data_IF_166023348921
#
_entry.id   IF_166023348921
#
_cell.length_a   1.000
_cell.length_b   1.000
_cell.length_c   1.000
_cell.angle_alpha   90.00
_cell.angle_beta   90.00
_cell.angle_gamma   90.00
#
_symmetry.space_group_name_H-M   'P 1'
#
loop_
_entity.id
_entity.type
_entity.pdbx_description
1 polymer ?
#
# COMPACT_ATOMS: atom_id res chain seq x y z
N UNK A 1 -21.13 19.22 -25.20
CA UNK A 1 -20.72 18.12 -24.00
C UNK A 1 -20.89 16.89 -24.41
N UNK A 2 -19.61 16.38 -25.00
CA UNK A 2 -19.68 14.71 -25.12
C UNK A 2 -19.51 14.23 -23.66
N UNK A 3 -19.83 13.43 -23.31
CA UNK A 3 -19.97 12.40 -21.95
C UNK A 3 -18.63 11.42 -22.19
N UNK A 4 -17.40 11.74 -21.82
CA UNK A 4 -16.51 10.29 -21.95
C UNK A 4 -16.56 9.43 -21.44
N UNK A 5 -17.07 8.72 -22.12
CA UNK A 5 -16.84 7.20 -21.59
C UNK A 5 -15.78 6.96 -20.74
N UNK A 6 -15.59 7.19 -19.98
CA UNK A 6 -14.67 6.66 -19.06
C UNK A 6 -14.47 4.90 -19.19
N UNK A 7 -13.85 4.43 -20.50
CA UNK A 7 -13.18 3.31 -20.85
C UNK A 7 -13.24 2.21 -19.27
N UNK A 8 -14.01 1.68 -19.54
CA UNK A 8 -13.97 0.11 -18.57
C UNK A 8 -12.31 -0.23 -18.07
N UNK A 9 -11.93 -0.26 -17.22
CA UNK A 9 -10.75 -0.57 -17.09
C UNK A 9 -10.26 -2.06 -17.47
N UNK A 10 -10.15 -3.07 -18.98
CA UNK A 10 -10.17 -3.80 -19.68
C UNK A 10 -8.91 -4.71 -18.19
N UNK A 11 -10.08 -5.47 -17.54
CA UNK A 11 -9.54 -6.94 -16.59
C UNK A 11 -8.99 -7.85 -17.43
N UNK A 12 -7.55 -7.87 -16.54
CA UNK A 12 -6.11 -8.59 -17.45
C UNK A 12 -7.19 -9.84 -17.69
N UNK A 13 -6.99 -11.01 -18.39
CA UNK A 13 -7.31 -12.00 -19.58
C UNK A 13 -6.72 -12.88 -17.93
N UNK A 14 -7.61 -13.93 -17.39
CA UNK A 14 -7.24 -14.48 -16.38
C UNK A 14 -6.09 -15.44 -16.05
N UNK A 15 -5.02 -14.79 -15.24
CA UNK A 15 -4.05 -15.43 -14.65
C UNK A 15 -4.03 -16.68 -13.65
N UNK A 16 -3.25 -17.07 -13.90
CA UNK A 16 -2.53 -18.70 -12.52
C UNK A 16 -3.22 -18.59 -11.48
N UNK A 17 -3.58 -17.73 -11.02
CA UNK A 17 -4.41 -17.74 -9.61
C UNK A 17 -6.19 -17.87 -9.66
N UNK A 18 -6.63 -18.87 -8.65
CA UNK A 18 -8.43 -19.56 -8.75
C UNK A 18 -9.14 -17.66 -8.75
N UNK A 19 -10.32 -17.98 -9.89
CA UNK A 19 -10.92 -16.23 -9.78
C UNK A 19 -11.44 -16.14 -8.35
N UNK A 20 -11.42 -17.14 -7.09
CA UNK A 20 -11.74 -16.49 -5.71
C UNK A 20 -10.65 -15.95 -5.30
N UNK A 21 -9.48 -16.29 -5.63
CA UNK A 21 -8.21 -15.44 -4.95
C UNK A 21 -7.75 -14.47 -5.20
N UNK A 22 -8.14 -13.68 -6.76
CA UNK A 22 -8.54 -12.81 -7.38
C UNK A 22 -9.19 -11.84 -6.58
N UNK A 23 -11.11 -12.29 -6.56
CA UNK A 23 -12.06 -11.45 -6.21
C UNK A 23 -11.52 -11.44 -4.42
N UNK A 24 -11.39 -12.41 -3.58
CA UNK A 24 -10.70 -11.71 -2.02
C UNK A 24 -9.93 -10.78 -2.20
N UNK A 25 -8.17 -10.74 -2.81
CA UNK A 25 -7.31 -9.89 -3.01
C UNK A 25 -8.21 -8.85 -2.86
N UNK A 26 -8.77 -8.74 -4.21
CA UNK A 26 -9.94 -7.56 -4.35
C UNK A 26 -10.45 -6.36 -3.53
N UNK A 27 -11.32 -7.43 -2.73
CA UNK A 27 -12.29 -7.47 -1.09
C UNK A 27 -11.39 -6.86 -0.52
N UNK A 28 -10.38 -7.46 -0.11
CA UNK A 28 -9.06 -7.08 0.83
C UNK A 28 -8.84 -5.77 0.78
N UNK A 29 -8.09 -5.82 -0.63
CA UNK A 29 -7.59 -4.06 -1.30
C UNK A 29 -8.65 -3.27 -0.60
N UNK A 30 -9.60 -3.17 -1.23
CA UNK A 30 -10.54 -1.93 -1.47
C UNK A 30 -10.94 -1.84 0.05
N UNK A 31 -11.25 -2.79 0.84
CA UNK A 31 -11.39 -2.62 2.49
C UNK A 31 -9.98 -1.90 2.99
N UNK A 32 -8.83 -2.29 2.83
CA UNK A 32 -7.96 -1.42 3.63
C UNK A 32 -7.97 -0.32 2.74
N UNK A 33 -7.81 0.62 1.39
CA UNK A 33 -7.95 1.39 1.02
C UNK A 33 -9.88 2.08 2.23
N UNK A 34 -10.50 1.84 2.42
CA UNK A 34 -12.16 2.29 3.02
C UNK A 34 -11.69 2.81 3.80
N UNK A 35 -10.69 1.77 4.80
CA UNK A 35 -9.93 2.02 6.37
C UNK A 35 -9.10 2.97 6.13
N UNK A 36 -8.10 3.09 5.09
CA UNK A 36 -7.15 4.46 5.17
C UNK A 36 -7.52 5.22 4.88
N UNK A 37 -8.85 5.38 4.25
CA UNK A 37 -9.65 6.70 3.62
C UNK A 37 -10.02 7.32 4.93
N UNK A 38 -11.30 6.45 5.90
CA UNK A 38 -11.02 6.86 7.13
C UNK A 38 -9.82 7.45 8.33
N UNK A 39 -9.24 6.56 8.24
CA UNK A 39 -7.92 7.13 9.14
C UNK A 39 -7.26 8.30 8.76
N UNK A 40 -7.39 8.41 7.29
CA UNK A 40 -6.58 9.70 6.79
C UNK A 40 -7.59 10.66 7.19
N UNK A 41 -8.95 10.78 7.28
CA UNK A 41 -9.51 11.60 7.75
C UNK A 41 -9.76 11.97 9.77
N UNK A 42 -9.77 10.38 10.26
CA UNK A 42 -9.70 10.72 11.37
C UNK A 42 -7.95 11.25 12.14
N UNK A 43 -6.99 11.29 11.39
CA UNK A 43 -5.42 12.07 11.52
C UNK A 43 -5.81 13.32 11.37
N UNK A 44 -6.73 13.84 10.36
CA UNK A 44 -6.67 14.85 10.25
C UNK A 44 -7.74 15.78 11.55
N UNK A 45 -8.28 14.98 11.70
CA UNK A 45 -9.16 15.28 12.95
C UNK A 45 -8.73 15.72 14.23
N UNK A 46 -7.60 14.69 14.61
CA UNK A 46 -7.06 14.15 15.69
C UNK A 46 -6.05 15.41 15.72
N UNK A 47 -5.58 15.81 14.56
CA UNK A 47 -4.34 16.81 14.68
C UNK A 47 -5.03 18.25 14.67
N UNK A 48 -5.74 18.97 13.69
CA UNK A 48 -7.06 20.03 14.14
C UNK A 48 -7.04 19.80 15.54
N UNK A 49 -7.81 18.95 16.04
CA UNK A 49 -8.09 18.96 17.51
C UNK A 49 -6.94 19.24 18.47
N UNK A 50 -5.60 18.75 17.92
CA UNK A 50 -4.32 19.30 18.86
C UNK A 50 -4.27 20.52 19.06
N UNK A 51 -4.25 21.29 18.00
CA UNK A 51 -3.84 22.43 17.72
C UNK A 51 -4.89 23.08 18.13
N UNK A 52 -6.18 22.76 18.14
CA UNK A 52 -7.04 23.89 18.65
C UNK A 52 -7.36 23.72 20.21
N UNK A 53 -6.81 22.64 21.21
CA UNK A 53 -6.69 22.58 22.63
C UNK A 53 -5.66 23.25 23.08
N UNK A 54 -4.38 23.15 22.25
CA UNK A 54 -3.31 23.58 22.72
C UNK A 54 -3.26 25.12 22.62
N UNK A 55 -3.88 25.55 21.68
CA UNK A 55 -3.72 26.88 20.96
C UNK A 55 -5.08 28.05 21.78
N UNK A 56 -5.96 27.18 21.91
CA UNK A 56 -6.86 27.77 22.88
C UNK A 56 -7.51 27.66 23.93
N UNK A 57 -7.60 26.33 24.71
CA UNK A 57 -7.82 25.87 25.25
C UNK A 57 -6.47 25.80 26.95
N UNK A 58 -5.31 25.80 25.95
CA UNK A 58 -3.97 26.00 26.55
C UNK A 58 -4.15 24.54 27.14
N UNK A 59 -4.35 23.66 27.02
CA UNK A 59 -4.21 22.07 27.35
C UNK A 59 -3.73 21.22 26.55
N UNK A 60 -2.36 21.18 26.54
CA UNK A 60 -1.58 20.28 25.88
C UNK A 60 -1.92 18.86 26.02
N UNK A 61 -2.16 17.95 25.39
CA UNK A 61 -2.41 16.28 25.22
C UNK A 61 -1.38 15.36 24.50
N UNK A 62 -0.60 14.58 25.14
CA UNK A 62 0.31 13.79 24.76
C UNK A 62 0.33 12.47 24.09
N UNK A 63 -0.84 12.38 23.13
CA UNK A 63 -1.38 11.10 22.77
C UNK A 63 -1.78 11.08 21.34
N UNK A 64 -1.95 12.58 21.17
CA UNK A 64 -2.64 13.13 19.77
C UNK A 64 -1.54 12.73 18.67
N UNK A 65 -0.35 13.04 18.59
CA UNK A 65 1.06 13.19 17.78
C UNK A 65 1.27 11.38 17.40
N UNK A 66 1.03 10.92 18.49
CA UNK A 66 1.03 8.95 18.10
C UNK A 66 -0.02 8.30 17.75
N UNK A 67 -0.88 9.02 17.85
CA UNK A 67 -2.17 8.30 17.54
C UNK A 67 -2.17 9.04 15.80
N UNK A 68 -1.83 10.00 15.64
CA UNK A 68 -1.92 10.31 14.37
C UNK A 68 -0.62 10.21 13.51
N UNK A 69 0.48 9.60 14.12
CA UNK A 69 1.56 8.93 13.31
C UNK A 69 1.34 7.63 12.98
N UNK A 70 0.32 6.62 14.04
CA UNK A 70 0.17 5.19 13.73
C UNK A 70 -1.02 5.34 12.61
N UNK A 71 -2.29 6.23 12.60
CA UNK A 71 -2.78 6.19 11.67
C UNK A 71 -2.07 6.69 10.14
N UNK A 72 -1.52 7.63 10.12
CA UNK A 72 -0.96 8.12 8.88
C UNK A 72 0.04 7.11 8.45
N UNK A 73 0.95 5.94 9.16
CA UNK A 73 1.75 4.32 8.87
C UNK A 73 0.70 3.71 8.66
N UNK A 74 -0.51 3.90 8.87
CA UNK A 74 -1.77 2.47 8.10
C UNK A 74 -2.21 3.50 7.04
N UNK A 75 -2.02 4.26 7.19
CA UNK A 75 -2.60 5.04 5.39
C UNK A 75 -1.49 4.63 4.23
N UNK A 76 -0.50 5.50 4.86
CA UNK A 76 1.04 4.98 3.80
C UNK A 76 0.88 3.32 3.44
N UNK A 77 0.63 2.37 4.13
CA UNK A 77 1.23 0.85 3.74
C UNK A 77 0.03 0.41 3.10
N UNK A 78 -1.35 0.96 4.10
CA UNK A 78 -2.56 0.06 3.21
C UNK A 78 -3.25 0.19 2.58
N UNK A 79 -3.29 1.64 2.45
CA UNK A 79 -3.18 1.69 0.44
C UNK A 79 -2.58 1.57 -0.51
N UNK A 80 -1.61 1.37 -0.56
CA UNK A 80 -0.28 0.66 -1.30
C UNK A 80 -0.49 -0.50 -2.25
N UNK A 81 -1.26 -1.46 -1.62
CA UNK A 81 -1.69 -2.99 -2.80
C UNK A 81 -3.01 -2.46 -3.57
N UNK A 82 -3.80 -1.73 -2.81
CA UNK A 82 -4.81 -1.34 -3.76
C UNK A 82 -4.33 -0.45 -4.93
N UNK A 83 -3.52 0.32 -4.62
CA UNK A 83 -3.08 1.71 -5.77
C UNK A 83 -2.03 0.89 -7.10
N UNK A 84 -1.29 0.02 -6.31
CA UNK A 84 -0.54 -0.75 -7.25
C UNK A 84 -1.25 -2.24 -8.40
N UNK A 85 -2.19 -2.50 -7.40
CA UNK A 85 -3.61 -3.31 -8.42
C UNK A 85 -4.20 -2.19 -9.48
N UNK A 86 -4.01 -0.92 -9.20
CA UNK A 86 -4.58 -0.17 -10.34
C UNK A 86 -3.96 0.85 -11.19
N UNK A 87 -2.69 0.81 -10.53
CA UNK A 87 -1.66 1.51 -11.38
C UNK A 87 -0.99 0.19 -12.21
N UNK A 88 -0.60 -0.59 -12.69
CA UNK A 88 -0.39 -1.76 -13.29
C UNK A 88 -0.34 -1.40 -14.71
N UNK A 89 -0.76 -0.44 -15.04
CA UNK A 89 -0.91 0.01 -16.67
C UNK A 89 -0.58 1.21 -16.84
N UNK A 90 -1.12 1.77 -15.69
CA UNK A 90 -0.39 3.66 -15.95
C UNK A 90 0.73 3.97 -15.98
N UNK A 91 1.59 3.90 -14.68
CA UNK A 91 2.59 4.07 -14.51
C UNK A 91 4.16 4.60 -15.44
N UNK A 92 4.16 3.94 -16.16
CA UNK A 92 5.01 3.97 -17.66
C UNK A 92 4.60 4.28 -18.90
N UNK A 93 3.45 4.85 -19.30
CA UNK A 93 2.79 5.15 -20.63
C UNK A 93 3.22 5.97 -21.31
N UNK A 94 3.88 7.49 -20.49
CA UNK A 94 4.53 8.51 -21.11
C UNK A 94 5.84 7.78 -22.07
N UNK A 95 6.34 7.10 -21.00
CA UNK A 95 7.77 6.65 -22.06
C UNK A 95 7.39 5.17 -22.74
N UNK A 96 6.40 4.57 -22.47
CA UNK A 96 5.78 3.13 -23.18
C UNK A 96 5.28 3.87 -24.71
N UNK A 97 5.11 4.84 -24.45
CA UNK A 97 4.32 5.34 -25.87
C UNK A 97 5.53 5.74 -26.72
N UNK A 98 6.84 5.84 -26.32
CA UNK A 98 8.00 6.31 -27.21
C UNK A 98 8.57 5.01 -27.55
N UNK A 99 8.20 3.88 -26.66
CA UNK A 99 9.41 2.45 -27.27
C UNK A 99 8.23 1.37 -27.59
N UNK A 100 8.68 0.65 -28.32
CA UNK A 100 8.26 -0.74 -29.17
C UNK A 100 7.53 -1.49 -28.17
N UNK A 101 6.08 -2.26 -29.04
CA UNK A 101 5.89 -2.92 -27.79
C UNK A 101 6.28 -3.89 -27.06
N UNK A 102 7.41 -4.50 -27.72
CA UNK A 102 8.13 -5.67 -26.69
C UNK A 102 9.15 -4.94 -25.69
N UNK A 103 10.07 -3.79 -26.13
CA UNK A 103 10.33 -3.14 -25.07
C UNK A 103 10.13 -2.95 -23.96
N UNK A 104 8.81 -2.19 -24.44
CA UNK A 104 7.93 -1.59 -23.19
C UNK A 104 7.49 -2.74 -22.34
N UNK A 105 6.99 -3.87 -23.03
CA UNK A 105 7.06 -5.09 -21.64
C UNK A 105 7.58 -5.43 -20.93
N UNK A 106 9.06 -5.77 -21.51
CA UNK A 106 10.24 -6.34 -20.61
C UNK A 106 10.53 -5.27 -19.52
N UNK A 107 10.49 -4.31 -20.37
CA UNK A 107 10.68 -2.91 -19.48
C UNK A 107 9.69 -3.18 -17.81
N UNK A 108 8.53 -2.80 -18.18
CA UNK A 108 7.34 -3.34 -17.13
C UNK A 108 7.77 -4.34 -16.26
N UNK A 109 7.84 -5.64 -16.78
CA UNK A 109 8.12 -6.80 -16.23
C UNK A 109 9.21 -6.70 -15.29
N UNK A 110 10.65 -5.74 -15.72
CA UNK A 110 11.59 -5.43 -14.98
C UNK A 110 11.41 -4.47 -13.71
N UNK A 111 10.69 -3.63 -14.00
CA UNK A 111 10.17 -2.81 -12.77
C UNK A 111 9.06 -3.54 -11.86
N UNK A 112 8.61 -4.69 -12.29
CA UNK A 112 7.32 -4.91 -11.13
C UNK A 112 8.54 -6.91 -10.55
N UNK A 113 9.04 -6.93 -11.57
CA UNK A 113 10.26 -7.79 -10.46
C UNK A 113 11.45 -7.08 -9.41
N UNK A 114 11.88 -6.10 -9.52
CA UNK A 114 12.64 -5.22 -8.48
C UNK A 114 11.89 -4.41 -7.44
N UNK A 115 10.48 -4.13 -8.22
CA UNK A 115 9.52 -3.39 -6.96
C UNK A 115 9.30 -4.86 -5.96
N UNK A 116 9.05 -6.05 -6.23
CA UNK A 116 8.35 -7.68 -5.72
C UNK A 116 10.08 -7.71 -4.48
N UNK A 117 10.57 -7.40 -5.17
CA UNK A 117 12.29 -8.28 -4.45
C UNK A 117 12.32 -6.96 -3.38
N UNK A 118 12.02 -5.40 -3.58
CA UNK A 118 12.25 -4.53 -3.15
C UNK A 118 11.15 -4.80 -1.73
N UNK A 119 9.50 -4.66 -2.29
CA UNK A 119 8.60 -5.06 -1.23
C UNK A 119 8.64 -5.93 -0.42
N UNK A 120 9.09 -7.05 -0.95
CA UNK A 120 9.19 -8.34 -0.22
C UNK A 120 10.49 -8.29 0.83
N UNK A 121 11.51 -8.09 0.48
CA UNK A 121 12.95 -7.40 1.47
C UNK A 121 12.12 -6.75 2.65
N UNK A 122 11.65 -5.76 2.23
CA UNK A 122 10.79 -4.19 3.23
C UNK A 122 9.87 -5.44 3.81
N UNK A 123 9.07 -5.79 3.49
CA UNK A 123 8.02 -6.81 4.45
C UNK A 123 8.72 -7.84 5.23
N UNK A 124 9.77 -8.31 5.04
CA UNK A 124 10.61 -9.31 5.93
C UNK A 124 11.05 -8.44 6.95
N UNK A 125 11.83 -7.41 6.36
CA UNK A 125 12.21 -6.21 8.03
C UNK A 125 11.23 -5.67 8.49
N UNK A 126 10.32 -5.50 7.94
CA UNK A 126 8.71 -5.06 8.74
C UNK A 126 8.77 -5.99 10.02
N UNK A 127 8.60 -7.04 9.63
CA UNK A 127 8.17 -8.15 10.58
C UNK A 127 9.14 -8.39 11.84
N UNK A 128 10.81 -8.17 10.94
CA UNK A 128 11.90 -8.39 12.24
C UNK A 128 11.50 -7.11 13.14
N UNK A 129 11.24 -6.21 12.90
CA UNK A 129 10.79 -5.20 13.38
C UNK A 129 9.82 -5.24 14.38
N UNK A 130 8.58 -6.04 14.12
CA UNK A 130 7.34 -5.92 14.98
C UNK A 130 7.88 -6.88 16.23
N UNK A 131 8.74 -7.81 15.89
CA UNK A 131 9.14 -8.98 16.59
C UNK A 131 10.29 -8.94 17.84
N UNK A 132 11.02 -7.45 17.26
CA UNK A 132 12.08 -6.65 17.97
C UNK A 132 10.94 -5.78 19.05
N UNK A 133 10.71 -5.67 18.63
CA UNK A 133 9.29 -4.11 19.56
C UNK A 133 8.67 -5.03 20.20
N UNK A 134 8.28 -6.15 20.08
CA UNK A 134 7.50 -7.04 20.96
C UNK A 134 8.02 -7.64 22.14
N UNK A 135 9.24 -7.90 21.82
CA UNK A 135 10.50 -8.56 22.62
C UNK A 135 10.99 -8.06 23.53
N UNK A 136 11.15 -7.02 22.90
CA UNK A 136 12.11 -5.68 23.58
C UNK A 136 11.23 -4.90 24.91
N UNK A 137 9.71 -5.01 24.64
CA UNK A 137 8.61 -4.02 24.78
C UNK A 137 9.27 -2.46 24.28
N UNK A 138 9.80 -1.94 23.29
CA UNK A 138 9.67 -0.90 22.63
C UNK A 138 8.52 0.17 22.64
N UNK A 139 8.66 1.12 23.13
CA UNK A 139 7.84 2.43 23.03
C UNK A 139 8.22 3.51 23.07
N UNK A 140 7.61 4.46 22.32
CA UNK A 140 7.51 5.75 21.76
C UNK A 140 8.32 6.49 22.52
N UNK A 141 9.50 7.46 22.31
CA UNK A 141 10.02 8.13 23.43
C UNK A 141 9.08 9.95 24.22
N UNK A 142 7.57 9.36 23.55
CA UNK A 142 6.56 10.02 24.04
C UNK A 142 6.13 10.07 25.54
N UNK A 143 5.86 11.16 26.54
CA UNK A 143 5.40 10.73 27.68
C UNK A 143 4.03 9.37 28.01
N UNK A 144 2.95 9.21 26.90
CA UNK A 144 2.03 8.67 26.74
C UNK A 144 2.90 7.22 26.00
N UNK A 145 4.10 6.97 25.80
CA UNK A 145 4.54 5.59 25.61
C UNK A 145 3.59 4.67 25.02
N UNK A 146 3.14 4.71 24.16
CA UNK A 146 2.61 3.60 23.35
C UNK A 146 3.49 2.53 22.90
N UNK A 147 3.14 0.88 22.66
CA UNK A 147 4.17 0.21 21.87
C UNK A 147 4.18 0.13 20.95
N UNK A 148 5.32 0.07 20.47
CA UNK A 148 5.88 0.51 18.56
C UNK A 148 5.36 -0.63 17.70
N UNK A 149 4.95 -1.60 18.57
CA UNK A 149 5.00 -3.05 17.93
C UNK A 149 3.23 -3.17 16.73
N UNK A 150 2.62 -1.95 17.40
CA UNK A 150 1.61 -1.88 16.67
C UNK A 150 1.92 -1.27 15.21
N UNK A 151 2.43 0.24 15.37
CA UNK A 151 2.62 0.17 13.81
C UNK A 151 3.44 -0.15 13.06
N UNK A 152 4.59 -1.01 13.79
CA UNK A 152 5.46 -1.60 12.87
C UNK A 152 4.81 -2.92 12.31
N UNK A 153 3.30 -3.50 12.98
CA UNK A 153 2.84 -4.72 12.60
C UNK A 153 1.68 -3.75 11.20
N UNK A 154 1.20 -2.57 11.71
CA UNK A 154 0.69 -2.52 10.45
C UNK A 154 1.02 -2.02 8.86
N UNK A 155 2.47 -1.96 9.30
CA UNK A 155 3.44 -1.46 8.29
C UNK A 155 3.91 -2.98 7.49
N UNK A 156 4.03 -3.97 8.25
CA UNK A 156 4.79 -5.16 8.04
C UNK A 156 3.20 -5.99 7.17
N UNK A 157 2.19 -5.48 7.46
CA UNK A 157 0.83 -6.38 6.83
C UNK A 157 1.05 -5.50 5.69
N UNK A 158 0.74 -4.14 5.62
CA UNK A 158 0.59 -3.25 3.90
C UNK A 158 1.56 -4.32 3.52
N UNK A 159 3.18 -4.15 3.55
CA UNK A 159 3.78 -4.09 2.84
C UNK A 159 4.05 -6.02 2.33
N UNK A 160 3.57 -6.65 3.09
CA UNK A 160 3.03 -7.90 2.90
C UNK A 160 2.18 -8.25 1.95
N UNK A 161 0.93 -7.81 1.72
CA UNK A 161 -0.17 -7.44 0.65
C UNK A 161 0.28 -6.46 -0.67
N UNK A 162 1.15 -6.44 -0.36
CA UNK A 162 1.70 -5.24 -1.55
C UNK A 162 2.67 -6.55 -2.60
N UNK A 163 3.44 -6.82 -1.66
CA UNK A 163 4.42 -7.72 -2.29
C UNK A 163 3.68 -8.87 -2.60
N UNK A 164 2.30 -9.17 -2.34
CA UNK A 164 1.50 -10.19 -2.52
C UNK A 164 1.34 -9.71 -4.09
N UNK A 165 0.66 -8.38 -4.16
CA UNK A 165 -0.13 -8.16 -5.25
C UNK A 165 1.07 -7.76 -6.70
N UNK A 166 2.62 -7.43 -6.06
CA UNK A 166 3.33 -7.34 -7.06
C UNK A 166 3.04 -8.79 -8.32
N UNK A 167 3.52 -10.19 -6.23
CA UNK A 167 3.92 -11.57 -6.97
C UNK A 167 2.57 -11.83 -7.96
N UNK A 168 1.30 -11.36 -8.43
CA UNK A 168 0.12 -11.95 -8.88
C UNK A 168 0.63 -11.04 -10.48
N UNK A 169 1.18 -9.76 -10.43
CA UNK A 169 1.03 -8.99 -11.40
C UNK A 169 2.64 -9.75 -11.97
N UNK A 170 3.36 -9.94 -11.63
CA UNK A 170 4.80 -10.41 -12.03
C UNK A 170 4.63 -11.76 -12.79
N UNK A 171 3.72 -13.04 -11.74
CA UNK A 171 3.10 -14.35 -12.28
C UNK A 171 2.29 -14.09 -13.41
N UNK A 172 1.65 -13.14 -13.43
CA UNK A 172 0.37 -12.59 -15.07
C UNK A 172 1.40 -12.39 -16.21
N UNK A 173 2.40 -11.28 -16.12
CA UNK A 173 3.05 -10.77 -17.18
C UNK A 173 4.36 -11.63 -17.71
N UNK A 174 4.70 -12.53 -17.38
CA UNK A 174 5.66 -13.82 -17.61
C UNK A 174 5.09 -14.91 -18.49
N UNK A 175 3.79 -15.06 -18.15
CA UNK A 175 3.04 -16.07 -18.62
C UNK A 175 2.25 -16.00 -20.45
N UNK A 176 1.99 -14.22 -20.54
CA UNK A 176 1.84 -13.69 -21.44
C UNK A 176 2.77 -13.65 -22.62
N UNK A 177 4.06 -13.64 -21.95
CA UNK A 177 5.36 -13.73 -22.96
C UNK A 177 5.51 -15.12 -23.62
N UNK A 178 4.28 -16.24 -22.56
CA UNK A 178 5.07 -18.04 -23.51
C UNK A 178 3.83 -17.89 -24.51
N UNK A 179 2.75 -17.37 -24.53
CA UNK A 179 1.86 -17.44 -25.59
C UNK A 179 1.66 -16.58 -26.94
N UNK A 180 2.26 -15.80 -26.75
CA UNK A 180 2.58 -14.55 -28.17
C UNK A 180 3.73 -15.00 -28.73
N UNK A 181 4.49 -15.93 -29.21
CA UNK A 181 5.92 -16.75 -29.48
C UNK A 181 5.69 -17.49 -30.16
#
# INVERSE_FOLDING_TARGET
>A
MTTGEVASPARPPGGLAPGWLRALLQRINALMLLLSMLAMVAACAVLTASVVLRYFLHAPTDWQDEVAVFLLVFVTFGSGAWVQEQRGHIGIEAVGALLSARVNRVRALLCDCVSLAFCGFFAWKSWTLVHEAWAEGMTTSSTWAPPLWFPYGLMAAGMSLLALQLLMQVLAGVRWRKHGA
#
